data_IF_884723618796
#
_entry.id   IF_884723618796
#
_cell.length_a   1.000
_cell.length_b   1.000
_cell.length_c   1.000
_cell.angle_alpha   90.00
_cell.angle_beta   90.00
_cell.angle_gamma   90.00
#
_symmetry.space_group_name_H-M   'P 1'
#
loop_
_entity.id
_entity.type
_entity.pdbx_description
1 polymer ?
#
# COMPACT_ATOMS: atom_id res chain seq x y z
N UNK A 1 12.69 9.62 13.86
CA UNK A 1 12.20 8.77 14.42
C UNK A 1 11.24 8.91 14.27
N UNK A 2 9.81 8.11 14.39
CA UNK A 2 8.60 8.39 14.38
C UNK A 2 8.25 8.70 16.13
N UNK A 3 7.82 9.85 16.44
CA UNK A 3 7.36 10.28 17.67
C UNK A 3 6.06 9.54 18.27
N UNK A 4 6.18 8.93 19.62
CA UNK A 4 5.22 7.78 19.72
C UNK A 4 5.59 6.33 19.93
N UNK A 5 6.60 5.98 19.55
CA UNK A 5 7.02 4.55 19.50
C UNK A 5 8.44 4.53 20.97
N UNK A 6 7.76 4.74 21.48
CA UNK A 6 8.86 4.71 23.03
C UNK A 6 9.00 3.56 24.12
N UNK A 7 7.46 3.37 23.58
CA UNK A 7 7.08 2.10 24.61
C UNK A 7 7.09 0.73 23.54
N UNK A 8 7.85 -0.32 23.73
CA UNK A 8 7.40 -1.61 22.96
C UNK A 8 6.21 -2.39 23.20
N UNK A 9 5.44 -2.34 21.81
CA UNK A 9 4.30 -2.88 21.86
C UNK A 9 4.74 -4.41 20.42
N UNK A 10 3.21 -4.83 20.85
CA UNK A 10 2.98 -6.09 20.10
C UNK A 10 2.26 -5.30 19.07
N UNK A 11 2.70 -5.60 17.22
CA UNK A 11 2.22 -5.50 16.13
C UNK A 11 1.50 -6.32 15.50
N UNK A 12 0.24 -6.33 14.31
CA UNK A 12 -0.05 -7.15 14.36
C UNK A 12 -0.34 -6.67 12.77
N UNK A 13 0.31 -7.54 11.49
CA UNK A 13 0.84 -7.04 10.16
C UNK A 13 0.26 -7.76 9.25
N UNK A 14 -0.92 -8.03 8.42
CA UNK A 14 -1.29 -8.88 7.23
C UNK A 14 -1.07 -8.17 6.16
N UNK A 15 -0.71 -9.09 5.46
CA UNK A 15 0.47 -9.01 3.89
C UNK A 15 1.39 -8.84 4.18
N UNK A 16 2.35 -9.25 5.50
CA UNK A 16 3.22 -9.48 5.85
C UNK A 16 4.54 -9.56 4.75
N UNK A 17 4.18 -11.08 3.70
CA UNK A 17 5.18 -11.09 2.77
C UNK A 17 4.87 -10.35 1.12
N UNK A 18 3.44 -9.49 1.65
CA UNK A 18 3.37 -8.34 0.10
C UNK A 18 4.56 -7.04 0.32
N UNK A 19 4.04 -6.32 -0.73
CA UNK A 19 4.91 -4.95 -1.09
C UNK A 19 4.70 -4.46 0.55
N UNK A 20 3.56 -3.56 0.53
CA UNK A 20 3.58 -2.86 1.73
C UNK A 20 4.04 -2.82 2.64
N UNK A 21 3.37 -4.47 3.04
CA UNK A 21 3.21 -5.29 4.22
C UNK A 21 4.87 -5.40 4.83
N UNK A 22 5.63 -6.05 3.93
CA UNK A 22 7.47 -6.03 4.44
C UNK A 22 8.26 -5.34 4.98
N UNK A 23 7.77 -3.97 4.26
CA UNK A 23 8.50 -2.50 4.52
C UNK A 23 8.13 -2.29 6.11
N UNK A 24 6.30 -2.68 6.01
CA UNK A 24 6.03 -2.19 7.60
C UNK A 24 6.76 -3.13 8.95
N UNK A 25 6.74 -3.98 8.53
CA UNK A 25 7.72 -4.85 9.38
C UNK A 25 8.93 -4.87 9.54
N UNK A 26 9.53 -4.65 8.62
CA UNK A 26 11.29 -4.09 8.78
C UNK A 26 11.27 -2.94 9.60
N UNK A 27 10.22 -1.89 8.94
CA UNK A 27 10.31 -0.31 9.91
C UNK A 27 9.84 -0.74 11.34
N UNK A 28 9.02 -1.69 12.24
CA UNK A 28 8.77 -2.00 13.24
C UNK A 28 9.66 -2.81 14.06
N UNK A 29 10.52 -3.38 13.03
CA UNK A 29 11.69 -4.16 13.99
C UNK A 29 12.71 -3.47 14.07
N UNK A 30 13.20 -2.30 12.87
CA UNK A 30 14.11 -1.40 13.16
C UNK A 30 13.81 -0.62 13.82
N UNK A 31 12.63 -0.69 14.78
CA UNK A 31 12.16 0.16 15.90
C UNK A 31 12.33 -0.66 17.41
N UNK A 32 12.31 -1.99 17.16
CA UNK A 32 12.52 -2.68 18.20
C UNK A 32 11.45 -3.13 18.73
N UNK A 33 9.76 -2.66 17.59
CA UNK A 33 8.84 -3.29 18.25
C UNK A 33 8.98 -5.19 18.46
N UNK A 34 7.66 -5.24 18.35
CA UNK A 34 7.18 -7.17 18.59
C UNK A 34 6.14 -7.19 17.64
N UNK A 35 6.48 -7.71 16.24
CA UNK A 35 5.92 -7.94 15.16
C UNK A 35 5.12 -9.41 14.69
N UNK A 36 4.13 -9.30 15.02
CA UNK A 36 3.41 -11.14 14.40
C UNK A 36 2.89 -10.72 12.78
N UNK A 37 3.76 -11.28 11.58
CA UNK A 37 3.39 -11.33 10.16
C UNK A 37 2.89 -12.04 10.14
N UNK A 38 1.70 -11.74 9.22
CA UNK A 38 0.39 -12.95 8.59
C UNK A 38 0.68 -12.75 6.97
N UNK A 39 0.51 -14.03 6.20
CA UNK A 39 0.36 -13.76 4.74
C UNK A 39 0.11 -15.18 4.52
N UNK A 40 -0.56 -15.53 3.33
CA UNK A 40 -0.98 -16.72 2.39
C UNK A 40 -0.53 -16.83 1.97
N UNK A 41 0.55 -16.27 0.95
CA UNK A 41 1.55 -15.84 -0.38
C UNK A 41 0.50 -15.82 -1.25
N UNK A 42 -0.40 -15.64 -1.54
CA UNK A 42 -1.70 -15.39 -2.59
C UNK A 42 -0.76 -14.40 -3.66
N UNK A 43 -0.12 -13.71 -3.31
CA UNK A 43 0.12 -12.26 -4.08
C UNK A 43 1.88 -12.54 -3.07
N UNK A 44 2.02 -12.34 -1.97
CA UNK A 44 2.76 -12.11 -1.35
C UNK A 44 4.54 -13.26 -1.54
N UNK A 45 5.46 -12.83 -1.23
CA UNK A 45 6.43 -13.27 -1.80
C UNK A 45 7.55 -13.59 -0.91
N UNK A 46 7.87 -14.92 -0.06
CA UNK A 46 8.90 -15.42 0.70
C UNK A 46 10.07 -14.72 0.40
N UNK A 47 10.33 -14.23 -0.47
CA UNK A 47 12.18 -13.18 -0.48
C UNK A 47 12.03 -12.25 0.28
N UNK A 48 10.66 -11.55 0.25
CA UNK A 48 10.36 -10.09 0.27
C UNK A 48 10.83 -10.67 2.38
N UNK A 49 10.11 -11.50 2.78
CA UNK A 49 10.65 -12.02 4.44
C UNK A 49 12.00 -12.06 4.56
N UNK A 50 12.35 -12.65 3.32
CA UNK A 50 14.03 -12.96 3.21
C UNK A 50 14.29 -11.63 3.61
N UNK A 51 14.49 -10.98 2.78
CA UNK A 51 14.95 -9.15 2.78
C UNK A 51 14.90 -8.57 3.61
N UNK A 52 13.34 -9.39 4.48
CA UNK A 52 13.40 -8.05 5.84
C UNK A 52 14.50 -8.83 6.70
N UNK A 53 14.35 -10.20 6.83
CA UNK A 53 15.49 -10.48 7.86
C UNK A 53 16.98 -10.41 7.56
N UNK A 54 16.99 -10.04 6.19
CA UNK A 54 19.13 -9.58 6.21
C UNK A 54 19.06 -8.05 6.84
N UNK A 55 17.46 -7.12 6.66
CA UNK A 55 17.75 -5.73 6.65
C UNK A 55 17.84 -5.35 8.13
N UNK A 56 17.73 -6.35 9.19
CA UNK A 56 17.98 -6.19 10.77
C UNK A 56 18.99 -7.00 11.55
N UNK A 57 19.54 -6.44 12.33
CA UNK A 57 19.86 -7.70 13.12
C UNK A 57 19.05 -8.88 13.64
N UNK A 58 19.82 -10.04 14.45
CA UNK A 58 19.89 -10.76 15.13
C UNK A 58 18.71 -10.79 16.06
N UNK A 59 19.12 -9.78 16.52
CA UNK A 59 18.52 -9.61 17.85
C UNK A 59 16.96 -8.81 17.87
N UNK A 60 16.98 -8.01 16.88
CA UNK A 60 15.80 -7.43 15.76
C UNK A 60 14.87 -8.53 15.54
N UNK A 61 15.38 -9.53 14.56
CA UNK A 61 14.99 -10.87 13.98
C UNK A 61 13.92 -11.57 14.73
N UNK A 62 14.75 -11.57 16.05
CA UNK A 62 14.06 -12.50 17.41
C UNK A 62 12.69 -12.07 17.51
N UNK A 63 12.38 -10.79 17.16
CA UNK A 63 11.22 -9.84 17.68
C UNK A 63 10.24 -10.01 16.42
N UNK A 64 10.22 -11.19 15.33
CA UNK A 64 9.56 -11.42 14.33
C UNK A 64 8.92 -12.97 14.49
N UNK A 65 7.67 -12.49 14.79
CA UNK A 65 7.05 -14.18 14.26
C UNK A 65 6.34 -14.03 13.14
N UNK A 66 6.32 -14.96 12.46
CA UNK A 66 5.21 -15.27 11.09
C UNK A 66 4.60 -16.63 11.01
N UNK A 67 3.09 -16.59 10.36
CA UNK A 67 2.11 -17.50 10.47
C UNK A 67 1.70 -17.19 9.10
N UNK A 68 1.75 -18.54 8.80
CA UNK A 68 1.22 -18.70 7.07
C UNK A 68 -0.46 -18.73 7.23
N UNK A 69 -1.19 -17.90 6.98
CA UNK A 69 -2.91 -17.80 7.53
C UNK A 69 -2.95 -17.12 6.81
N UNK A 70 -4.75 -18.08 5.85
CA UNK A 70 -5.45 -16.81 5.24
C UNK A 70 -5.84 -15.87 6.12
N UNK A 71 -6.57 -14.56 5.94
CA UNK A 71 -7.69 -13.95 6.74
C UNK A 71 -9.03 -14.30 5.86
N UNK A 72 -9.29 -14.96 5.49
CA UNK A 72 -10.61 -15.84 5.15
C UNK A 72 -10.76 -16.62 5.77
N UNK A 73 -9.94 -17.64 6.67
CA UNK A 73 -10.22 -18.43 7.57
C UNK A 73 -10.52 -17.82 9.22
N UNK A 74 -11.45 -17.52 9.42
CA UNK A 74 -12.06 -17.04 10.73
C UNK A 74 -11.71 -17.45 11.85
N UNK A 75 -11.64 -18.43 12.06
CA UNK A 75 -11.51 -19.16 13.41
C UNK A 75 -9.78 -19.30 13.35
N UNK A 76 -9.50 -19.26 12.51
CA UNK A 76 -7.67 -19.33 12.91
C UNK A 76 -7.37 -17.81 12.94
N UNK A 77 -7.84 -17.10 12.17
CA UNK A 77 -7.87 -15.73 12.50
C UNK A 77 -7.96 -14.98 13.99
N UNK A 78 -8.98 -15.69 14.44
CA UNK A 78 -9.36 -15.08 15.59
C UNK A 78 -8.62 -16.22 16.67
N UNK A 79 -8.06 -17.30 16.59
CA UNK A 79 -7.04 -18.21 17.65
C UNK A 79 -5.92 -17.22 18.07
N UNK A 80 -5.08 -16.89 16.14
CA UNK A 80 -4.06 -15.70 16.23
C UNK A 80 -4.04 -14.58 16.57
N UNK A 81 -5.00 -13.78 16.58
CA UNK A 81 -5.58 -12.31 17.23
C UNK A 81 -5.50 -12.51 18.68
N UNK A 82 -5.96 -14.03 19.57
CA UNK A 82 -6.28 -14.22 20.74
C UNK A 82 -4.53 -14.55 21.79
N UNK A 83 -4.17 -15.16 20.66
CA UNK A 83 -3.10 -15.62 21.40
C UNK A 83 -1.90 -14.45 20.93
N UNK A 84 -1.77 -14.01 19.89
CA UNK A 84 -0.71 -12.52 20.08
C UNK A 84 -0.93 -11.13 20.70
N UNK A 85 -2.81 -11.24 21.33
CA UNK A 85 -2.77 -10.08 21.91
C UNK A 85 -2.17 -8.58 21.38
N UNK A 86 -2.16 -8.40 20.19
CA UNK A 86 -1.52 -7.13 19.53
C UNK A 86 -2.27 -6.33 19.92
N UNK A 87 -1.30 -5.21 20.45
CA UNK A 87 -2.12 -3.39 20.90
C UNK A 87 -2.51 -3.30 19.73
N UNK A 88 -1.83 -2.99 18.25
CA UNK A 88 -2.22 -2.30 17.36
C UNK A 88 -1.92 -3.25 15.97
N UNK A 89 -3.06 -3.46 14.46
CA UNK A 89 -3.20 -4.21 13.79
C UNK A 89 -2.80 -3.28 12.89
N UNK A 90 -1.58 -3.37 11.86
CA UNK A 90 -2.06 -2.89 10.22
C UNK A 90 -2.09 -3.86 9.54
N UNK A 91 -3.72 -3.50 8.98
CA UNK A 91 -4.27 -4.41 8.03
C UNK A 91 -3.95 -4.22 6.40
N UNK A 92 -3.03 -4.89 5.93
CA UNK A 92 -2.41 -4.94 4.32
C UNK A 92 -3.22 -5.92 3.32
N UNK A 93 -3.68 -6.74 3.98
CA UNK A 93 -3.69 -8.26 3.11
C UNK A 93 -4.81 -7.97 2.32
N UNK A 94 -4.69 -7.68 1.18
CA UNK A 94 -6.23 -7.96 0.40
C UNK A 94 -5.93 -8.01 -1.29
N UNK A 95 -6.72 -8.93 -1.79
CA UNK A 95 -6.35 -8.75 -3.31
C UNK A 95 -6.55 -7.64 -4.14
N UNK A 96 -5.36 -6.38 -4.28
CA UNK A 96 -5.14 -5.65 -4.79
C UNK A 96 -5.37 -5.85 -6.67
N UNK A 97 -6.13 -4.91 -7.41
CA UNK A 97 -6.29 -5.22 -8.46
C UNK A 97 -7.42 -4.69 -8.88
N UNK A 98 -7.93 -3.35 -10.06
CA UNK A 98 -8.62 -3.40 -10.59
C UNK A 98 -9.63 -4.97 -12.01
N UNK A 99 -8.28 -4.74 -12.56
CA UNK A 99 -8.46 -5.92 -13.72
C UNK A 99 -8.90 -7.25 -13.21
N UNK A 100 -7.81 -7.76 -12.25
CA UNK A 100 -8.14 -9.20 -11.41
C UNK A 100 -9.72 -8.82 -10.71
N UNK A 101 -10.49 -8.00 -10.39
CA UNK A 101 -11.67 -7.83 -9.54
C UNK A 101 -12.89 -7.89 -10.95
N UNK A 102 -12.18 -7.60 -11.94
CA UNK A 102 -13.22 -7.59 -12.59
C UNK A 102 -13.15 -9.23 -13.25
N UNK A 103 -12.16 -9.90 -13.12
CA UNK A 103 -11.89 -11.12 -13.76
C UNK A 103 -12.33 -12.10 -12.78
N UNK A 104 -11.90 -12.00 -11.76
CA UNK A 104 -12.59 -13.19 -10.51
C UNK A 104 -13.25 -11.83 -9.40
N UNK A 105 -14.28 -11.64 -9.32
CA UNK A 105 -15.08 -10.50 -8.53
C UNK A 105 -15.47 -11.40 -7.18
N UNK A 106 -15.21 -12.78 -7.00
CA UNK A 106 -16.04 -13.50 -5.76
C UNK A 106 -14.68 -13.73 -5.13
N UNK A 107 -13.73 -14.21 -5.38
CA UNK A 107 -12.08 -14.17 -4.61
C UNK A 107 -11.76 -12.60 -3.94
N UNK A 108 -12.17 -11.61 -4.66
CA UNK A 108 -11.68 -10.29 -4.46
C UNK A 108 -12.48 -9.60 -3.23
N UNK A 109 -14.03 -10.29 -3.39
CA UNK A 109 -14.99 -9.92 -2.53
C UNK A 109 -14.73 -10.89 -0.76
N UNK A 110 -14.32 -12.39 -1.13
CA UNK A 110 -13.77 -12.97 -0.11
C UNK A 110 -12.88 -12.59 0.81
N UNK A 111 -12.08 -12.40 0.00
CA UNK A 111 -10.86 -11.96 0.47
C UNK A 111 -10.86 -10.08 1.23
N UNK A 112 -11.41 -9.45 0.36
CA UNK A 112 -11.02 -7.92 0.80
C UNK A 112 -12.38 -7.63 1.78
N UNK A 113 -13.73 -8.29 1.70
CA UNK A 113 -14.70 -7.81 2.44
C UNK A 113 -14.69 -8.65 3.75
N UNK A 114 -15.06 -10.21 3.44
CA UNK A 114 -15.10 -11.20 4.68
C UNK A 114 -13.67 -11.20 5.39
N UNK A 115 -12.50 -11.43 4.92
CA UNK A 115 -10.86 -10.97 5.75
C UNK A 115 -10.88 -10.02 6.58
N UNK A 116 -11.39 -8.58 6.17
CA UNK A 116 -11.54 -7.72 6.89
C UNK A 116 -11.87 -7.61 8.29
N UNK A 117 -13.73 -8.41 7.60
CA UNK A 117 -14.49 -8.53 8.92
C UNK A 117 -14.18 -9.66 10.03
N UNK A 118 -13.32 -10.78 9.44
CA UNK A 118 -12.85 -11.51 10.09
C UNK A 118 -11.78 -11.05 11.32
N UNK A 119 -10.67 -10.18 10.51
CA UNK A 119 -10.13 -9.27 11.17
C UNK A 119 -10.42 -8.32 12.42
N UNK A 120 -11.61 -7.48 11.68
CA UNK A 120 -12.38 -6.61 12.58
C UNK A 120 -12.77 -6.95 13.93
N UNK A 121 -13.62 -8.04 13.44
CA UNK A 121 -14.12 -8.48 14.52
C UNK A 121 -13.37 -9.27 15.83
N UNK A 122 -12.16 -10.39 15.40
CA UNK A 122 -11.09 -10.61 16.16
C UNK A 122 -10.28 -9.81 16.73
N UNK A 123 -10.34 -8.40 15.86
CA UNK A 123 -9.62 -7.42 17.11
C UNK A 123 -9.94 -6.84 18.30
N UNK A 124 -11.95 -6.48 17.80
CA UNK A 124 -12.69 -6.00 19.16
C UNK A 124 -12.89 -7.11 20.09
N UNK A 125 -12.84 -8.36 19.85
CA UNK A 125 -13.21 -9.33 21.02
C UNK A 125 -11.75 -9.99 21.96
N UNK A 126 -10.67 -8.95 21.21
CA UNK A 126 -9.51 -9.12 22.46
C UNK A 126 -9.12 -7.81 22.93
N UNK A 127 -9.73 -6.43 22.48
CA UNK A 127 -9.62 -5.79 22.96
C UNK A 127 -8.24 -4.71 22.47
N UNK A 128 -8.01 -5.01 21.01
CA UNK A 128 -6.98 -4.18 20.12
C UNK A 128 -7.41 -2.59 20.14
N UNK A 129 -6.55 -1.86 20.84
CA UNK A 129 -6.72 -0.61 20.94
C UNK A 129 -6.80 0.13 19.47
N UNK A 130 -6.06 -0.14 17.86
CA UNK A 130 -6.14 0.12 16.49
C UNK A 130 -6.02 -0.55 15.53
N UNK A 131 -6.93 -0.90 15.10
CA UNK A 131 -6.87 -1.25 13.15
C UNK A 131 -6.76 -0.26 12.20
N UNK A 132 -5.28 0.26 11.42
CA UNK A 132 -4.68 0.83 10.22
C UNK A 132 -5.20 -0.32 9.46
N UNK A 133 -6.23 0.36 8.47
CA UNK A 133 -6.28 -0.96 7.44
C UNK A 133 -6.00 0.34 5.93
N UNK A 134 -5.21 -0.79 4.88
CA UNK A 134 -5.17 0.01 3.46
C UNK A 134 -6.92 0.09 2.58
N UNK A 135 -7.04 1.17 2.28
CA UNK A 135 -8.15 1.53 1.66
C UNK A 135 -7.39 1.77 0.20
N UNK A 136 -8.38 2.82 -0.68
CA UNK A 136 -7.90 2.66 -2.06
C UNK A 136 -8.05 4.37 -2.24
N UNK A 137 -7.56 4.95 -3.44
CA UNK A 137 -8.03 5.87 -4.09
C UNK A 137 -9.11 5.22 -5.26
N UNK A 138 -9.31 4.01 -5.52
CA UNK A 138 -10.19 3.68 -6.04
C UNK A 138 -11.79 3.82 -5.72
N UNK A 139 -11.69 3.92 -4.28
CA UNK A 139 -13.42 4.74 -3.79
C UNK A 139 -13.78 5.76 -4.19
N UNK A 140 -13.37 6.53 -4.84
CA UNK A 140 -13.41 7.27 -5.39
C UNK A 140 -14.14 7.78 -6.30
N UNK A 141 -13.95 7.11 -7.45
CA UNK A 141 -15.07 6.38 -8.53
C UNK A 141 -14.96 7.08 -9.99
N UNK A 142 -16.06 7.28 -10.49
CA UNK A 142 -16.51 8.22 -11.30
C UNK A 142 -16.33 10.21 -11.05
N UNK A 143 -15.99 10.37 -9.45
CA UNK A 143 -16.03 11.38 -9.46
C UNK A 143 -15.31 12.34 -10.51
N UNK A 144 -15.38 13.72 -11.02
CA UNK A 144 -14.70 13.99 -12.16
C UNK A 144 -13.70 14.47 -11.78
N UNK A 145 -12.66 15.92 -12.45
CA UNK A 145 -11.41 16.44 -12.19
C UNK A 145 -11.37 17.05 -11.02
N UNK A 146 -10.03 17.09 -10.78
CA UNK A 146 -9.77 18.13 -9.60
C UNK A 146 -8.83 16.88 -8.54
N UNK A 147 -8.63 17.67 -7.44
CA UNK A 147 -8.19 16.87 -6.15
C UNK A 147 -9.13 15.92 -5.59
N UNK A 148 -8.82 15.02 -5.07
CA UNK A 148 -9.73 13.96 -4.40
C UNK A 148 -9.68 13.97 -2.86
N UNK A 149 -10.92 14.88 -2.42
CA UNK A 149 -11.18 15.20 -0.94
C UNK A 149 -11.54 13.91 0.17
N UNK A 150 -11.89 13.59 0.82
CA UNK A 150 -12.22 12.30 1.61
C UNK A 150 -13.84 12.25 1.91
N UNK A 151 -14.56 13.55 1.92
CA UNK A 151 -16.09 13.72 1.93
C UNK A 151 -16.69 13.47 0.47
N UNK A 152 -16.29 13.38 -0.75
CA UNK A 152 -16.98 13.77 -1.92
C UNK A 152 -15.98 12.01 -2.11
N UNK A 153 -17.48 11.29 -2.62
CA UNK A 153 -17.18 9.67 -3.49
C UNK A 153 -18.20 9.91 -4.64
N UNK A 154 -17.98 9.41 -5.74
CA UNK A 154 -18.13 8.84 -6.68
C UNK A 154 -19.07 7.46 -6.71
N UNK A 155 -19.63 6.85 -7.70
CA UNK A 155 -19.94 5.49 -7.98
C UNK A 155 -18.84 4.81 -7.69
N UNK A 156 -18.76 3.71 -7.61
CA UNK A 156 -17.68 2.79 -7.47
C UNK A 156 -17.72 2.29 -8.76
N UNK A 157 -16.47 2.29 -9.47
CA UNK A 157 -16.31 1.97 -10.97
C UNK A 157 -15.72 0.22 -11.22
N UNK A 158 -15.34 -0.50 -10.13
CA UNK A 158 -15.31 -2.12 -9.88
C UNK A 158 -15.67 -2.82 -8.80
N UNK A 159 -15.37 -4.07 -8.60
CA UNK A 159 -15.80 -4.83 -7.43
C UNK A 159 -14.63 -4.51 -6.84
N UNK A 160 -13.02 -3.86 -7.64
CA UNK A 160 -11.87 -3.96 -6.44
C UNK A 160 -12.44 -2.44 -5.60
N UNK A 161 -13.03 -1.13 -6.10
CA UNK A 161 -13.58 -0.33 -5.50
C UNK A 161 -14.51 -0.45 -4.84
N UNK A 162 -15.43 -1.41 -4.89
CA UNK A 162 -16.49 -1.44 -4.25
C UNK A 162 -16.04 -2.35 -2.78
N UNK A 163 -15.33 -3.22 -2.75
CA UNK A 163 -15.04 -4.06 -1.70
C UNK A 163 -14.21 -3.23 -0.58
N UNK A 164 -13.41 -1.96 -1.05
CA UNK A 164 -12.89 -1.44 -0.41
C UNK A 164 -13.34 0.22 0.15
N UNK A 165 -14.78 0.20 -1.01
CA UNK A 165 -15.45 0.92 0.00
C UNK A 165 -16.33 1.05 1.22
N UNK A 166 -16.92 -0.93 0.99
CA UNK A 166 -17.58 -1.95 1.98
C UNK A 166 -16.81 -1.87 3.23
N UNK A 167 -15.15 -1.75 3.20
CA UNK A 167 -13.98 -2.13 4.64
C UNK A 167 -14.43 -1.24 5.12
N UNK A 168 -14.16 0.29 4.47
CA UNK A 168 -15.18 1.44 5.29
C UNK A 168 -15.85 1.74 6.10
N UNK A 169 -17.11 1.28 5.18
CA UNK A 169 -18.32 0.96 6.02
C UNK A 169 -18.21 0.40 6.96
N UNK A 170 -17.83 -0.57 7.08
CA UNK A 170 -17.82 -1.82 8.10
C UNK A 170 -16.70 -1.35 9.12
N UNK A 171 -15.36 -0.71 8.93
CA UNK A 171 -14.70 -0.14 9.83
C UNK A 171 -15.45 1.09 10.70
N UNK A 172 -16.03 1.63 9.91
CA UNK A 172 -17.22 3.05 10.81
C UNK A 172 -18.15 2.69 11.53
N UNK A 173 -18.84 1.46 11.45
CA UNK A 173 -19.86 0.64 12.11
C UNK A 173 -18.97 0.08 12.86
N UNK A 174 -18.34 -0.97 13.16
CA UNK A 174 -17.24 -1.49 13.81
C UNK A 174 -16.65 -0.34 15.34
N UNK A 175 -16.11 1.21 14.69
CA UNK A 175 -16.03 1.99 15.14
C UNK A 175 -17.19 2.48 16.34
N UNK A 176 -18.07 2.77 15.50
CA UNK A 176 -19.29 3.15 16.18
C UNK A 176 -20.34 2.18 17.30
N UNK A 177 -20.27 0.59 16.92
CA UNK A 177 -21.24 -0.19 17.45
C UNK A 177 -20.09 -0.59 18.79
N UNK A 178 -18.69 -1.03 18.80
CA UNK A 178 -18.41 -1.46 19.29
C UNK A 178 -17.07 -0.80 20.20
N UNK A 179 -16.84 0.75 19.88
CA UNK A 179 -15.53 1.33 20.42
C UNK A 179 -14.13 0.81 19.42
N UNK A 180 -14.28 0.09 18.56
CA UNK A 180 -13.41 -0.13 18.01
C UNK A 180 -12.32 1.00 17.47
N UNK A 181 -11.23 1.45 17.70
CA UNK A 181 -10.41 2.61 16.73
C UNK A 181 -10.01 2.22 15.68
N UNK A 182 -10.56 2.89 14.26
CA UNK A 182 -10.07 2.22 13.24
C UNK A 182 -9.47 3.44 12.17
N UNK A 183 -8.48 3.07 11.09
CA UNK A 183 -7.87 4.46 10.01
C UNK A 183 -8.08 3.92 9.25
N UNK A 184 -8.77 3.98 8.02
CA UNK A 184 -8.41 3.72 6.96
C UNK A 184 -7.30 4.94 5.74
N UNK A 185 -6.66 3.90 5.26
CA UNK A 185 -5.60 5.37 4.70
C UNK A 185 -5.86 4.70 2.74
N UNK A 186 -6.38 5.79 2.21
CA UNK A 186 -6.23 5.85 0.53
C UNK A 186 -5.43 5.87 0.15
N UNK A 187 -4.67 4.72 -0.34
CA UNK A 187 -3.56 4.96 -1.12
C UNK A 187 -3.85 5.17 -2.38
N UNK A 188 -3.15 6.14 -2.49
CA UNK A 188 -2.55 6.76 -4.26
C UNK A 188 -1.18 6.15 -5.22
N UNK A 189 -1.27 5.84 -5.94
CA UNK A 189 -0.85 4.70 -6.60
C UNK A 189 1.00 4.38 -6.17
N UNK A 190 0.79 4.03 -5.25
CA UNK A 190 1.50 3.21 -4.30
C UNK A 190 2.88 2.50 -5.23
N UNK A 191 4.61 3.22 -5.44
CA UNK A 191 5.37 2.43 -5.97
C UNK A 191 7.02 2.69 -4.71
N UNK A 192 7.60 1.06 -5.23
CA UNK A 192 8.61 1.02 -4.49
C UNK A 192 9.05 -0.57 -4.45
N UNK A 193 10.51 -0.59 -3.79
CA UNK A 193 11.44 -2.11 -3.84
C UNK A 193 10.36 -2.79 -3.44
N UNK A 194 10.59 -3.85 -3.89
CA UNK A 194 9.57 -5.29 -3.65
C UNK A 194 8.46 -5.53 -4.00
N UNK A 195 8.26 -4.73 -4.97
CA UNK A 195 6.54 -4.66 -5.67
C UNK A 195 6.62 -5.67 -6.92
N UNK A 196 6.11 -6.13 -7.50
CA UNK A 196 6.05 -7.78 -8.28
C UNK A 196 6.14 -6.86 -9.38
N UNK A 197 7.24 -7.51 -10.61
CA UNK A 197 7.00 -6.86 -11.74
C UNK A 197 6.31 -7.70 -12.75
N UNK A 198 6.10 -9.34 -12.41
CA UNK A 198 5.82 -10.10 -13.31
C UNK A 198 4.62 -10.57 -13.41
N UNK A 199 3.59 -10.39 -12.68
CA UNK A 199 2.28 -10.77 -12.34
C UNK A 199 1.21 -9.80 -13.69
N UNK A 200 0.40 -10.58 -14.26
CA UNK A 200 -0.20 -9.69 -15.25
C UNK A 200 -0.96 -8.31 -14.73
N UNK A 201 -1.32 -8.26 -13.39
CA UNK A 201 -1.81 -7.10 -13.06
C UNK A 201 -0.59 -5.95 -12.44
N UNK A 202 0.29 -6.35 -12.74
CA UNK A 202 1.59 -5.47 -12.29
C UNK A 202 1.44 -4.29 -12.19
N UNK A 203 1.88 -3.26 -11.48
CA UNK A 203 1.56 -1.59 -11.56
C UNK A 203 2.79 -1.32 -12.87
N UNK A 204 2.50 -0.67 -13.57
CA UNK A 204 3.25 0.48 -14.14
C UNK A 204 4.51 1.01 -13.65
N UNK A 205 5.15 1.21 -13.08
CA UNK A 205 6.40 1.38 -12.88
C UNK A 205 7.06 0.22 -12.74
N UNK A 206 7.27 -0.84 -11.56
CA UNK A 206 8.10 -2.17 -11.62
C UNK A 206 7.61 -3.22 -13.10
N UNK A 207 6.53 -2.44 -14.21
CA UNK A 207 6.56 -3.50 -15.01
C UNK A 207 7.63 -2.41 -16.31
N UNK A 208 7.72 -1.20 -16.33
CA UNK A 208 8.65 -0.57 -17.14
C UNK A 208 9.72 -0.20 -16.54
N UNK A 209 10.11 -0.73 -15.46
CA UNK A 209 11.49 -0.76 -15.10
C UNK A 209 12.16 -2.08 -15.54
N UNK A 210 10.99 -3.47 -15.11
CA UNK A 210 11.74 -4.29 -15.42
C UNK A 210 11.80 -4.51 -17.28
N UNK A 211 11.16 -3.87 -18.18
CA UNK A 211 11.21 -3.77 -19.75
C UNK A 211 12.31 -2.91 -20.06
N UNK A 212 12.41 -1.63 -19.51
CA UNK A 212 13.29 -1.02 -19.92
C UNK A 212 14.99 -1.71 -19.62
N UNK A 213 15.12 -1.95 -18.46
CA UNK A 213 16.26 -2.97 -17.92
C UNK A 213 16.37 -4.02 -19.11
N UNK A 214 15.45 -4.58 -19.70
CA UNK A 214 16.09 -5.54 -20.58
C UNK A 214 16.23 -4.31 -22.29
N UNK A 215 15.95 -3.41 -22.26
CA UNK A 215 16.12 -2.62 -23.21
C UNK A 215 14.83 -2.91 -24.13
N UNK A 216 13.50 -3.28 -23.38
CA UNK A 216 12.19 -3.29 -24.52
C UNK A 216 11.46 -2.00 -24.26
N UNK A 217 10.98 -1.37 -24.86
CA UNK A 217 10.08 -0.96 -25.56
C UNK A 217 8.84 -0.50 -24.28
N UNK A 218 9.00 0.21 -23.39
CA UNK A 218 7.22 0.33 -23.06
C UNK A 218 5.88 0.64 -23.46
N UNK A 219 5.09 0.78 -23.24
CA UNK A 219 3.37 0.62 -23.48
C UNK A 219 3.05 2.07 -22.88
N UNK A 220 3.16 3.24 -23.52
CA UNK A 220 1.90 4.07 -23.12
C UNK A 220 0.13 4.49 -23.76
N UNK A 221 -0.53 4.23 -22.63
CA UNK A 221 -2.05 4.26 -23.47
C UNK A 221 -2.71 5.81 -23.46
N UNK A 222 -2.51 6.19 -24.42
CA UNK A 222 -3.27 7.49 -24.64
C UNK A 222 -1.45 8.60 -25.37
N UNK A 223 -1.92 10.02 -25.50
CA UNK A 223 -0.81 10.78 -25.60
C UNK A 223 0.13 10.81 -24.16
N UNK A 224 -0.03 10.14 -23.39
CA UNK A 224 1.25 10.05 -22.25
C UNK A 224 0.82 11.54 -21.23
N UNK A 225 -0.23 11.99 -21.54
CA UNK A 225 -1.04 13.19 -20.63
C UNK A 225 -1.60 13.19 -19.61
N UNK A 226 -2.36 11.56 -19.64
CA UNK A 226 -2.93 11.25 -18.37
C UNK A 226 -2.06 11.24 -17.20
N UNK A 227 -2.45 11.64 -15.70
CA UNK A 227 -1.71 11.93 -14.71
C UNK A 227 -1.94 10.94 -13.35
N UNK A 228 -1.18 10.70 -12.64
CA UNK A 228 -1.17 10.27 -11.21
C UNK A 228 -0.62 10.62 -10.22
N UNK A 229 -0.93 10.97 -8.75
CA UNK A 229 -0.41 10.77 -7.77
C UNK A 229 0.02 9.57 -7.22
N UNK A 230 1.53 9.19 -7.94
CA UNK A 230 2.73 8.52 -7.06
C UNK A 230 3.16 8.60 -5.96
N UNK A 231 2.97 8.01 -5.13
CA UNK A 231 3.50 8.01 -3.94
C UNK A 231 4.55 6.41 -3.12
N UNK A 232 5.64 7.12 -3.10
CA UNK A 232 7.12 6.20 -2.89
C UNK A 232 6.69 5.31 -1.47
N UNK A 233 7.03 4.04 -1.09
CA UNK A 233 6.58 3.36 -0.12
C UNK A 233 6.53 4.25 1.33
N UNK A 234 8.09 4.67 1.40
CA UNK A 234 8.11 5.21 2.76
C UNK A 234 7.20 6.49 3.15
N UNK A 235 6.94 6.90 2.50
CA UNK A 235 5.55 7.74 2.33
C UNK A 235 4.47 6.78 2.70
N UNK A 236 3.95 5.90 2.61
CA UNK A 236 2.74 5.09 3.40
C UNK A 236 3.39 4.49 4.15
N UNK A 237 4.49 3.81 4.34
CA UNK A 237 4.88 3.48 5.78
C UNK A 237 4.86 4.43 6.79
N UNK A 238 5.61 5.76 6.53
CA UNK A 238 5.79 6.82 7.36
C UNK A 238 3.42 7.37 7.74
N UNK A 239 3.10 6.92 6.89
CA UNK A 239 1.62 7.29 7.11
C UNK A 239 0.38 6.50 7.79
N UNK A 240 1.12 5.03 8.17
CA UNK A 240 0.66 4.52 8.89
C UNK A 240 1.23 3.58 10.22
N UNK A 241 2.50 4.47 10.28
CA UNK A 241 3.38 4.39 11.80
C UNK A 241 2.41 5.74 12.28
N UNK A 242 2.00 6.90 11.75
CA UNK A 242 1.49 7.87 12.23
C UNK A 242 -0.09 7.82 12.33
N UNK A 243 -0.67 7.19 11.77
CA UNK A 243 -2.28 6.88 11.77
C UNK A 243 -2.36 5.64 12.65
N UNK A 244 -0.78 5.03 13.67
CA UNK A 244 -1.30 4.13 14.22
C UNK A 244 -0.77 4.46 15.79
N UNK A 245 0.28 6.17 16.04
CA UNK A 245 0.53 6.47 17.26
C UNK A 245 -0.32 7.73 17.07
N UNK A 246 -0.82 8.76 16.44
CA UNK A 246 -2.21 9.67 16.99
C UNK A 246 -2.64 9.07 18.03
N UNK A 247 -2.63 10.21 18.87
CA UNK A 247 -3.75 10.15 20.52
C UNK A 247 -5.10 9.97 20.14
N UNK A 248 -5.20 8.54 20.52
CA UNK A 248 -7.30 8.37 20.57
C UNK A 248 -8.10 9.97 20.84
N UNK A 249 -8.09 10.58 20.15
CA UNK A 249 -9.58 11.43 20.24
C UNK A 249 -11.04 10.94 20.41
N UNK A 250 -11.47 11.39 21.61
CA UNK A 250 -13.14 10.94 21.45
C UNK A 250 -14.04 11.51 20.65
N UNK A 251 -13.89 12.39 19.31
CA UNK A 251 -14.29 12.55 18.64
C UNK A 251 -13.65 11.90 17.09
N UNK A 252 -12.78 10.91 17.19
CA UNK A 252 -12.58 10.31 15.76
C UNK A 252 -12.07 8.89 15.83
N UNK A 253 -13.67 8.04 16.32
CA UNK A 253 -13.04 6.41 16.36
C UNK A 253 -12.93 5.79 15.15
N UNK A 254 -13.71 6.67 14.08
CA UNK A 254 -12.69 6.39 12.57
C UNK A 254 -12.83 7.17 11.86
N UNK A 255 -11.72 6.97 11.14
CA UNK A 255 -11.33 8.28 10.14
C UNK A 255 -10.99 7.77 9.19
N UNK A 256 -11.24 8.23 8.22
CA UNK A 256 -10.22 7.80 6.93
C UNK A 256 -9.37 9.01 5.95
N UNK A 257 -8.62 8.96 5.55
CA UNK A 257 -7.38 9.84 5.31
C UNK A 257 -6.76 9.22 3.88
N UNK A 258 -6.48 10.37 2.62
CA UNK A 258 -5.84 10.14 1.71
C UNK A 258 -4.16 10.57 1.68
N UNK A 259 -3.82 9.28 1.14
CA UNK A 259 -2.33 9.05 1.42
C UNK A 259 -1.54 9.07 -0.02
N UNK A 260 -0.91 9.96 -0.39
CA UNK A 260 -0.18 10.14 -1.60
C UNK A 260 0.88 11.58 -1.43
N UNK A 261 1.12 12.22 -2.53
CA UNK A 261 2.33 13.31 -2.38
C UNK A 261 1.47 14.31 -2.42
N UNK A 262 0.66 14.39 -2.76
CA UNK A 262 -0.60 15.79 -3.38
C UNK A 262 0.31 16.65 -4.52
N UNK A 263 0.74 15.84 -5.58
CA UNK A 263 1.17 16.53 -7.04
C UNK A 263 1.17 15.28 -7.68
N UNK A 264 0.60 15.75 -8.94
CA UNK A 264 1.09 14.81 -10.52
C UNK A 264 2.01 14.72 -10.78
N UNK A 265 2.27 13.01 -11.58
CA UNK A 265 3.35 13.29 -12.54
C UNK A 265 2.53 12.31 -13.46
N UNK A 266 2.38 13.37 -15.21
CA UNK A 266 2.25 12.41 -16.02
C UNK A 266 2.90 11.31 -16.34
N UNK A 267 2.06 10.42 -17.25
CA UNK A 267 2.90 9.02 -17.40
C UNK A 267 4.23 9.09 -18.44
N UNK A 268 4.05 10.74 -19.44
CA UNK A 268 4.93 10.60 -19.95
C UNK A 268 6.61 11.24 -18.95
N UNK A 269 6.14 12.06 -18.30
CA UNK A 269 7.33 12.46 -17.52
C UNK A 269 7.60 11.57 -16.17
N UNK A 270 7.02 10.33 -15.67
CA UNK A 270 7.42 9.02 -15.43
C UNK A 270 8.09 8.29 -16.56
N UNK A 271 8.34 7.99 -17.43
CA UNK A 271 9.00 7.41 -18.33
C UNK A 271 9.94 7.83 -18.59
N UNK A 272 10.39 9.24 -18.75
CA UNK A 272 11.20 10.26 -18.96
C UNK A 272 12.35 10.50 -17.49
N UNK A 273 11.51 9.98 -16.07
CA UNK A 273 12.49 9.96 -15.27
C UNK A 273 13.17 8.71 -14.71
N UNK A 274 12.05 7.24 -15.60
CA UNK A 274 12.88 6.32 -15.43
C UNK A 274 13.91 6.39 -16.06
N UNK A 275 13.59 6.52 -17.57
CA UNK A 275 15.12 6.40 -18.60
C UNK A 275 15.99 6.80 -18.17
N UNK A 276 16.03 8.40 -17.32
CA UNK A 276 17.04 8.76 -16.94
C UNK A 276 17.96 8.49 -15.90
N UNK A 277 17.34 8.34 -14.74
CA UNK A 277 17.63 7.06 -13.28
C UNK A 277 18.25 5.83 -14.14
N UNK A 278 17.25 5.00 -14.94
CA UNK A 278 18.62 3.57 -15.44
C UNK A 278 19.54 4.00 -16.09
N UNK A 279 19.42 4.86 -17.12
CA UNK A 279 20.84 5.30 -17.94
C UNK A 279 21.80 5.97 -17.27
N UNK A 280 21.40 6.64 -16.19
CA UNK A 280 23.13 6.87 -14.82
C UNK A 280 23.81 5.47 -14.71
N UNK A 281 22.57 4.86 -13.61
CA UNK A 281 22.94 3.57 -12.61
C UNK A 281 23.74 2.45 -13.74
N UNK A 282 23.10 2.41 -14.88
CA UNK A 282 23.67 1.24 -16.33
C UNK A 282 25.13 2.39 -16.70
N UNK A 283 25.02 3.18 -16.53
CA UNK A 283 26.18 4.06 -17.06
C UNK A 283 26.31 4.55 -18.33
N UNK A 284 24.91 4.52 -19.24
CA UNK A 284 24.40 4.29 -21.04
C UNK A 284 23.88 6.18 -20.88
N UNK A 285 23.68 6.29 -21.97
CA UNK A 285 23.13 7.69 -22.58
C UNK A 285 21.71 7.33 -23.01
N UNK A 286 20.99 8.31 -22.31
CA UNK A 286 19.54 7.72 -22.02
C UNK A 286 19.37 7.47 -23.81
N UNK A 287 19.18 8.26 -24.90
CA UNK A 287 18.64 8.00 -25.76
C UNK A 287 19.09 5.89 -26.20
N UNK A 288 19.74 5.21 -25.31
CA UNK A 288 20.09 3.90 -25.40
C UNK A 288 18.86 3.09 -24.98
N UNK A 289 17.76 3.81 -24.01
CA UNK A 289 17.00 3.33 -23.61
C UNK A 289 15.74 3.57 -24.57
N UNK A 290 15.20 2.54 -24.69
CA UNK A 290 13.58 2.53 -25.87
C UNK A 290 12.53 3.78 -25.56
N UNK A 291 12.30 4.46 -26.91
CA UNK A 291 11.07 5.39 -26.32
C UNK A 291 10.19 4.45 -26.34
N UNK A 292 9.24 5.11 -25.49
CA UNK A 292 7.45 4.35 -24.91
C UNK A 292 7.39 4.52 -26.29
N UNK A 293 6.22 2.95 -26.64
CA UNK A 293 5.05 3.02 -27.82
C UNK A 293 3.89 3.89 -27.18
N UNK A 294 3.16 4.46 -28.30
CA UNK A 294 1.71 5.02 -27.75
C UNK A 294 0.90 4.06 -28.33
N UNK A 295 0.13 3.77 -27.88
CA UNK A 295 -0.62 2.62 -27.53
C UNK A 295 -2.34 3.69 -27.41
N UNK A 296 -3.74 2.84 -27.90
CA UNK A 296 -5.24 3.57 -27.96
C UNK A 296 -5.06 3.37 -26.35
N UNK A 297 -6.18 4.68 -26.11
CA UNK A 297 -6.79 4.55 -24.57
C UNK A 297 -7.45 3.53 -24.17
N UNK A 298 -7.44 2.85 -23.35
CA UNK A 298 -7.96 1.93 -22.85
C UNK A 298 -9.39 2.33 -22.25
N UNK A 299 -10.53 1.67 -22.35
CA UNK A 299 -11.70 2.10 -21.97
C UNK A 299 -11.53 1.80 -20.44
N UNK A 300 -12.15 2.67 -19.73
CA UNK A 300 -12.30 2.77 -18.52
C UNK A 300 -11.18 3.09 -17.35
N UNK A 301 -10.17 3.89 -18.40
CA UNK A 301 -8.85 4.79 -17.25
C UNK A 301 -9.18 5.65 -17.01
N UNK A 302 -9.25 5.95 -15.48
CA UNK A 302 -9.58 7.60 -15.24
C UNK A 302 -7.87 8.38 -15.33
N UNK A 303 -8.70 9.32 -16.36
CA UNK A 303 -7.41 10.39 -17.01
C UNK A 303 -6.36 10.99 -16.01
N UNK A 304 -7.14 11.32 -14.55
CA UNK A 304 -6.67 12.49 -13.93
C UNK A 304 -6.63 11.82 -12.29
N UNK A 305 -5.94 11.41 -11.84
CA UNK A 305 -5.80 11.28 -10.18
C UNK A 305 -5.09 12.05 -8.98
N UNK A 306 -5.43 12.49 -8.21
CA UNK A 306 -4.47 13.77 -7.47
C UNK A 306 -5.34 13.81 -5.94
N UNK A 307 -4.61 13.61 -5.02
CA UNK A 307 -5.02 13.54 -3.61
C UNK A 307 -5.28 15.08 -3.24
N UNK A 308 -5.61 15.42 -2.59
CA UNK A 308 -5.59 16.35 -1.27
C UNK A 308 -5.77 15.58 0.04
N UNK A 309 -3.98 16.10 0.49
CA UNK A 309 -3.27 15.65 1.78
C UNK A 309 -3.34 16.37 2.81
N UNK A 310 -4.46 17.25 2.45
CA UNK A 310 -4.51 18.26 3.95
C UNK A 310 -5.18 17.96 4.74
N UNK A 311 -5.95 17.27 4.77
CA UNK A 311 -6.86 16.46 6.18
C UNK A 311 -5.49 15.61 6.89
N UNK A 312 -5.04 14.89 5.52
CA UNK A 312 -3.48 13.92 6.41
C UNK A 312 -2.47 15.01 6.93
N UNK A 313 -2.90 15.75 6.97
CA UNK A 313 -1.44 16.97 7.28
C UNK A 313 -1.69 17.21 8.59
N UNK A 314 -3.25 17.44 8.50
CA UNK A 314 -3.70 18.08 9.96
C UNK A 314 -4.03 16.96 11.09
N UNK A 315 -4.33 15.79 10.45
CA UNK A 315 -4.97 15.01 11.54
C UNK A 315 -3.83 13.94 11.60
N UNK A 316 -2.72 13.76 11.07
CA UNK A 316 -1.57 12.80 11.51
C UNK A 316 -0.33 13.63 11.38
N UNK A 317 -0.12 14.60 11.30
CA UNK A 317 1.03 15.41 10.81
C UNK A 317 1.73 14.70 9.56
N UNK A 318 0.83 14.05 8.63
CA UNK A 318 1.50 13.50 7.45
C UNK A 318 2.25 14.49 6.75
N UNK A 319 3.37 14.22 6.55
CA UNK A 319 4.33 15.34 5.16
C UNK A 319 5.29 13.96 4.27
N UNK A 320 4.68 13.41 2.71
CA UNK A 320 5.82 13.54 2.61
C UNK A 320 7.16 13.61 2.31
N UNK A 321 8.06 12.64 3.19
CA UNK A 321 9.49 12.59 2.88
C UNK A 321 10.12 12.42 1.40
N UNK A 322 9.62 11.64 0.60
CA UNK A 322 10.25 11.37 -0.44
C UNK A 322 9.29 12.29 -2.01
N UNK A 323 9.41 12.74 -2.79
CA UNK A 323 9.06 13.26 -4.03
C UNK A 323 9.37 11.97 -4.79
N UNK A 324 8.17 11.85 -6.25
CA UNK A 324 8.21 10.68 -7.13
C UNK A 324 9.66 10.62 -7.94
N UNK A 325 10.36 11.35 -8.27
CA UNK A 325 11.71 11.53 -8.81
C UNK A 325 12.71 11.07 -7.89
N UNK A 326 12.53 11.26 -6.18
CA UNK A 326 13.68 10.73 -5.19
C UNK A 326 13.29 9.24 -5.09
N UNK A 327 12.15 8.94 -5.36
CA UNK A 327 11.72 7.19 -5.04
C UNK A 327 11.96 6.84 -5.81
N UNK A 328 11.92 6.92 -7.68
CA UNK A 328 12.48 6.27 -8.73
C UNK A 328 13.74 6.52 -8.89
N UNK A 329 14.65 7.21 -8.21
CA UNK A 329 16.14 7.37 -7.93
C UNK A 329 16.58 5.86 -6.77
N UNK A 330 15.89 6.08 -5.73
CA UNK A 330 16.30 4.87 -4.79
C UNK A 330 15.80 3.23 -5.27
N UNK A 331 14.56 3.37 -6.27
CA UNK A 331 13.70 2.42 -6.79
C UNK A 331 15.01 1.77 -7.45
N UNK A 332 15.33 2.61 -8.44
CA UNK A 332 16.13 2.21 -9.64
C UNK A 332 17.50 1.40 -9.01
N UNK A 333 17.97 2.07 -8.21
CA UNK A 333 18.79 1.32 -7.51
C UNK A 333 18.65 0.23 -7.01
N UNK A 334 18.03 0.33 -6.24
CA UNK A 334 17.57 -1.11 -5.43
C UNK A 334 17.65 -2.42 -6.54
N UNK A 335 16.94 -1.97 -7.67
CA UNK A 335 16.28 -3.04 -8.35
C UNK A 335 17.66 -3.88 -9.74
N UNK A 336 18.39 -2.35 -10.20
CA UNK A 336 19.87 -2.84 -10.91
C UNK A 336 20.83 -3.50 -9.95
N UNK A 337 20.69 -3.07 -8.32
CA UNK A 337 21.71 -4.12 -7.95
C UNK A 337 21.46 -5.47 -8.01
N UNK A 338 20.59 -5.80 -7.78
CA UNK A 338 19.80 -7.33 -7.86
C UNK A 338 20.53 -8.13 -9.05
N UNK A 339 20.66 -7.30 -10.49
CA UNK A 339 21.30 -7.81 -11.67
C UNK A 339 22.92 -7.83 -11.57
N UNK A 340 23.77 -6.88 -10.83
CA UNK A 340 24.52 -7.19 -10.80
C UNK A 340 25.52 -7.89 -9.80
#
# INVERSE_FOLDING_TARGET
MITGMDARRTWLVTGAAGFIGSHLVEQLLLAGQRVVGVDNFSTGLRENLDLVRGAVSAERGSLFSFFEQDIRDRDGISELVSRSKPDVILHQAALGSVPRSIEDPLSSHESNVDGFINMLDAARKVGVQRVVYASSSSVYGDIGDGAKVEDRLGAALSPYAATKRIGEIYAQVYGRTYGLETVGLRYFNVFGPRQDPNGPYAAVIPRWLAAMAKKNPTAIYGDGSGSRDFCYITNVVQANLLAASVPSSSAAIHSVVNIGCGATTTLMQLQQLLRRHIARVVGCQVDQIPEPALEPIRQGDVPHSLADISFARESLGYNPTHSVEQGIAELVQFELAKTA
#
